data_IF_466192508181
#
_entry.id   IF_466192508181
#
_cell.length_a   1.000
_cell.length_b   1.000
_cell.length_c   1.000
_cell.angle_alpha   90.00
_cell.angle_beta   90.00
_cell.angle_gamma   90.00
#
_symmetry.space_group_name_H-M   'P 1'
#
loop_
_entity.id
_entity.type
_entity.pdbx_description
1 polymer ?
#
# COMPACT_ATOMS: atom_id res chain seq x y z
N UNK A 1 -16.22 9.87 1.03
CA UNK A 1 -15.37 8.84 1.40
C UNK A 1 -14.47 9.17 -0.15
N UNK A 2 -13.02 8.76 -0.08
CA UNK A 2 -12.39 8.81 -1.58
C UNK A 2 -11.85 7.37 -1.70
N UNK A 3 -11.97 6.46 -2.64
CA UNK A 3 -11.40 5.40 -2.82
C UNK A 3 -10.53 5.49 -3.48
N UNK A 4 -9.26 4.99 -3.40
CA UNK A 4 -8.03 4.88 -4.24
C UNK A 4 -7.69 3.79 -5.09
N UNK A 5 -8.08 3.16 -6.22
CA UNK A 5 -8.41 1.76 -6.96
C UNK A 5 -7.12 1.60 -7.69
N UNK A 6 -6.95 0.03 -7.67
CA UNK A 6 -6.22 -0.25 -8.99
C UNK A 6 -6.97 0.18 -10.07
N UNK A 7 -6.08 1.13 -11.16
CA UNK A 7 -6.82 0.70 -13.20
C UNK A 7 -7.10 -0.19 -13.46
N UNK A 8 -8.50 -0.41 -13.71
CA UNK A 8 -8.59 -1.64 -14.67
C UNK A 8 -8.77 -1.61 -15.79
N UNK A 9 -8.61 -2.85 -16.65
CA UNK A 9 -8.25 -3.10 -17.76
C UNK A 9 -9.12 -1.99 -18.20
N UNK A 10 -9.25 -1.75 -19.86
CA UNK A 10 -10.29 -1.24 -20.48
C UNK A 10 -11.75 -2.09 -20.87
N UNK A 11 -12.68 -0.95 -20.55
CA UNK A 11 -13.64 -1.70 -20.35
C UNK A 11 -14.35 -2.58 -19.47
N UNK A 12 -13.91 -2.57 -18.13
CA UNK A 12 -14.34 -2.88 -16.81
C UNK A 12 -14.66 -1.05 -16.05
N UNK A 13 -15.56 -1.76 -15.11
CA UNK A 13 -15.94 -0.72 -13.90
C UNK A 13 -16.10 -1.34 -12.38
N UNK A 14 -15.72 -0.35 -11.83
CA UNK A 14 -16.02 -0.66 -9.99
C UNK A 14 -17.54 -0.44 -10.26
N UNK A 15 -18.66 -1.45 -9.66
CA UNK A 15 -19.63 -0.91 -9.40
C UNK A 15 -19.79 -0.87 -7.71
N UNK A 16 -20.39 0.04 -7.21
CA UNK A 16 -20.69 0.44 -5.86
C UNK A 16 -22.30 0.51 -5.97
N UNK A 17 -22.61 -0.26 -4.66
CA UNK A 17 -24.34 0.13 -4.61
C UNK A 17 -24.41 1.77 -4.06
N UNK A 18 -24.99 2.35 -4.19
CA UNK A 18 -25.13 4.38 -3.78
C UNK A 18 -25.90 4.14 -2.30
N UNK A 19 -26.70 2.88 -1.92
CA UNK A 19 -26.87 2.60 -0.36
C UNK A 19 -26.20 2.73 0.37
N UNK A 20 -25.49 4.19 0.67
CA UNK A 20 -24.95 4.54 1.89
C UNK A 20 -24.34 6.04 1.95
N UNK A 21 -23.03 6.14 2.64
CA UNK A 21 -22.25 7.52 2.45
C UNK A 21 -21.39 7.27 1.19
N UNK A 22 -22.06 8.50 0.67
CA UNK A 22 -21.14 9.23 -0.54
C UNK A 22 -19.80 8.91 -1.30
N UNK A 23 -19.72 7.92 -1.90
CA UNK A 23 -18.24 7.45 -2.45
C UNK A 23 -18.28 8.06 -3.43
N UNK A 24 -16.65 9.02 -3.48
CA UNK A 24 -15.77 9.12 -4.80
C UNK A 24 -14.78 7.70 -5.56
N UNK A 25 -14.55 7.64 -6.27
CA UNK A 25 -13.83 6.93 -6.99
C UNK A 25 -12.94 7.44 -7.76
N UNK A 26 -11.15 7.12 -7.57
CA UNK A 26 -10.36 7.37 -8.40
C UNK A 26 -9.38 6.50 -8.56
N UNK A 27 -9.75 5.99 -9.51
CA UNK A 27 -8.53 5.21 -10.14
C UNK A 27 -7.18 5.99 -10.65
N UNK A 28 -6.21 5.17 -9.79
CA UNK A 28 -4.56 6.23 -9.58
C UNK A 28 -3.87 5.22 -9.31
N UNK A 29 -3.52 3.73 -9.24
CA UNK A 29 -2.36 2.81 -9.19
C UNK A 29 -2.53 1.92 -10.24
N UNK A 30 -2.01 1.15 -10.38
CA UNK A 30 -2.01 -0.14 -11.38
C UNK A 30 -0.83 -1.21 -10.52
N UNK A 31 -1.57 -2.68 -10.69
CA UNK A 31 -0.72 -3.70 -10.39
C UNK A 31 0.63 -3.80 -11.22
N UNK A 32 1.92 -3.84 -10.76
CA UNK A 32 3.14 -4.23 -11.09
C UNK A 32 3.53 -2.79 -11.72
N UNK A 33 2.91 -1.72 -10.98
CA UNK A 33 3.88 -0.38 -11.65
C UNK A 33 4.96 -0.09 -10.42
N UNK A 34 6.48 0.48 -11.00
CA UNK A 34 6.96 0.27 -9.99
C UNK A 34 7.08 1.92 -9.39
N UNK A 35 6.09 2.41 -9.76
CA UNK A 35 5.91 4.20 -9.31
C UNK A 35 4.34 4.82 -8.65
N UNK A 36 3.65 3.12 -7.79
CA UNK A 36 2.58 3.52 -7.31
C UNK A 36 2.82 3.97 -6.04
N UNK A 37 4.08 4.00 -5.61
CA UNK A 37 3.82 4.99 -4.64
C UNK A 37 3.64 6.48 -4.74
N UNK A 38 4.47 6.76 -5.68
CA UNK A 38 4.49 8.25 -6.35
C UNK A 38 3.51 8.71 -6.70
N UNK A 39 2.47 8.08 -7.86
CA UNK A 39 1.28 8.21 -7.88
C UNK A 39 0.35 8.40 -7.07
N UNK A 40 0.17 7.26 -6.08
CA UNK A 40 -0.33 7.36 -4.52
C UNK A 40 -0.04 8.94 -4.33
N UNK A 41 0.70 8.85 -3.73
CA UNK A 41 1.59 10.34 -2.87
C UNK A 41 0.64 11.94 -3.80
N UNK A 42 0.69 11.50 -4.67
CA UNK A 42 -0.02 12.89 -6.21
C UNK A 42 -1.03 12.31 -5.93
N UNK A 43 -2.14 11.86 -5.75
CA UNK A 43 -3.34 11.10 -5.92
C UNK A 43 -3.76 11.92 -3.67
N UNK A 44 -3.18 11.72 -3.07
CA UNK A 44 -4.00 12.18 -1.99
C UNK A 44 -3.46 13.72 -1.49
N UNK A 45 -2.23 13.81 -2.61
CA UNK A 45 -2.04 15.42 -2.36
C UNK A 45 -3.28 16.17 -3.22
N UNK A 46 -3.57 15.50 -3.82
CA UNK A 46 -4.91 16.60 -4.92
C UNK A 46 -5.93 16.45 -3.94
N UNK A 47 -6.31 15.49 -3.13
CA UNK A 47 -7.82 15.20 -2.59
C UNK A 47 -7.88 15.81 -1.16
N UNK A 48 -6.57 15.97 -0.79
CA UNK A 48 -6.06 17.13 1.05
C UNK A 48 -7.22 15.57 1.47
N UNK A 49 -7.37 14.84 2.18
CA UNK A 49 -8.04 13.93 2.70
C UNK A 49 -7.34 14.65 4.33
N UNK A 50 -8.64 13.78 5.72
CA UNK A 50 -7.81 14.08 6.68
C UNK A 50 -7.11 13.14 7.21
N UNK A 51 -7.45 11.84 6.89
CA UNK A 51 -6.78 10.88 7.17
C UNK A 51 -6.58 9.99 5.82
N UNK A 52 -5.66 8.72 5.61
CA UNK A 52 -5.49 7.74 4.69
C UNK A 52 -5.59 6.54 5.36
N UNK A 53 -6.54 5.56 5.13
CA UNK A 53 -6.78 4.26 5.54
C UNK A 53 -6.09 3.38 4.45
N UNK A 54 -5.37 2.99 4.26
CA UNK A 54 -4.33 1.41 3.69
C UNK A 54 -5.25 0.33 4.12
N UNK A 55 -6.04 -0.24 2.86
CA UNK A 55 -6.42 -1.90 3.35
C UNK A 55 -5.40 -2.47 2.70
N UNK A 56 -4.18 -3.11 2.65
CA UNK A 56 -3.27 -3.76 1.97
C UNK A 56 -2.67 -5.15 2.47
N UNK A 57 -2.08 -5.97 1.69
CA UNK A 57 -1.34 -6.89 2.22
C UNK A 57 -0.12 -7.01 1.06
N UNK A 58 1.08 -7.33 1.56
CA UNK A 58 2.32 -7.94 1.02
C UNK A 58 2.67 -7.69 -0.81
N UNK A 59 1.92 -8.30 -1.30
CA UNK A 59 1.26 -8.78 -2.53
C UNK A 59 0.77 -7.63 -3.46
N UNK A 60 -0.07 -6.62 -2.54
CA UNK A 60 -0.88 -5.34 -2.80
C UNK A 60 -1.00 -4.63 -4.16
N UNK A 61 0.54 -4.51 -4.71
CA UNK A 61 0.79 -3.25 -5.44
C UNK A 61 1.97 -4.58 -6.91
N UNK A 62 1.67 -5.81 -6.73
CA UNK A 62 2.94 -6.74 -7.65
C UNK A 62 2.78 -7.90 -7.47
N UNK A 63 3.78 -8.85 -8.13
CA UNK A 63 3.62 -10.33 -7.69
C UNK A 63 5.64 -10.09 -7.78
N UNK A 64 6.07 -8.93 -9.00
CA UNK A 64 7.35 -8.40 -8.89
C UNK A 64 8.48 -7.91 -7.59
N UNK A 65 9.11 -8.05 -7.54
CA UNK A 65 10.00 -7.99 -6.45
C UNK A 65 10.11 -5.99 -6.17
N UNK A 66 10.28 -5.75 -7.43
CA UNK A 66 10.43 -3.88 -6.96
C UNK A 66 9.22 -3.64 -6.98
N UNK A 67 8.18 -3.89 -7.88
CA UNK A 67 6.97 -2.93 -7.78
C UNK A 67 6.05 -3.41 -6.71
N UNK A 68 6.23 -4.68 -6.32
CA UNK A 68 5.49 -4.83 -4.28
C UNK A 68 6.38 -4.15 -3.24
N UNK A 69 7.86 -4.38 -3.66
CA UNK A 69 8.94 -3.56 -2.69
C UNK A 69 8.38 -2.12 -2.41
N UNK A 70 8.39 -1.23 -3.86
CA UNK A 70 8.29 0.10 -3.87
C UNK A 70 6.62 0.53 -3.35
N UNK A 71 5.21 -0.48 -4.00
CA UNK A 71 4.57 0.20 -3.62
C UNK A 71 4.40 -0.06 -1.95
N UNK A 72 4.58 -0.71 -0.87
CA UNK A 72 4.76 -0.72 0.46
C UNK A 72 5.46 0.11 0.78
N UNK A 73 6.04 0.97 0.07
CA UNK A 73 6.88 2.40 0.51
C UNK A 73 5.43 3.29 0.24
N UNK A 74 4.27 3.46 0.13
CA UNK A 74 3.30 4.48 -0.24
C UNK A 74 3.15 4.99 1.55
N UNK A 75 2.80 4.49 2.27
CA UNK A 75 1.89 5.08 3.59
C UNK A 75 2.85 5.67 4.14
N UNK A 76 4.52 5.07 3.83
CA UNK A 76 5.47 6.38 4.85
C UNK A 76 5.84 7.34 3.68
N UNK A 77 5.47 7.26 2.56
CA UNK A 77 5.51 8.45 2.05
C UNK A 77 4.70 9.59 2.19
N UNK A 78 3.32 8.98 1.99
CA UNK A 78 2.24 9.97 2.38
C UNK A 78 2.10 10.35 3.82
N UNK A 79 2.64 9.86 4.94
CA UNK A 79 2.56 9.82 6.21
C UNK A 79 4.08 10.99 6.75
N UNK A 80 4.86 11.00 5.28
CA UNK A 80 6.43 12.00 5.57
C UNK A 80 5.35 13.51 4.51
N UNK A 81 4.58 13.27 3.79
CA UNK A 81 3.69 14.34 3.48
C UNK A 81 3.30 14.90 4.02
N UNK A 82 2.78 14.81 5.22
CA UNK A 82 2.11 15.38 6.28
C UNK A 82 0.69 14.61 6.50
N UNK A 83 0.16 13.44 6.20
CA UNK A 83 -1.13 13.16 6.28
C UNK A 83 -1.29 11.98 6.92
N UNK A 84 -2.06 12.45 7.92
CA UNK A 84 -2.39 10.67 8.88
C UNK A 84 -2.62 9.80 8.42
N UNK A 85 -2.16 8.75 8.61
CA UNK A 85 -2.00 7.44 8.05
C UNK A 85 -2.01 6.00 9.30
N UNK A 86 -3.46 5.58 8.40
CA UNK A 86 -3.49 4.23 9.38
C UNK A 86 -3.77 3.10 8.27
N UNK A 87 -2.59 1.79 8.55
CA UNK A 87 -2.42 0.92 8.00
C UNK A 87 -3.08 -0.51 8.44
N UNK A 88 -4.03 -1.02 7.93
CA UNK A 88 -4.48 -2.35 7.98
C UNK A 88 -3.56 -3.29 7.25
N UNK A 89 -3.23 -4.01 7.58
CA UNK A 89 -2.14 -5.02 7.09
C UNK A 89 -2.76 -6.33 7.30
N UNK A 90 -3.36 -7.30 6.44
CA UNK A 90 -4.06 -8.07 6.82
C UNK A 90 -3.79 -9.55 6.60
N UNK A 91 -2.24 -9.74 5.66
CA UNK A 91 -1.78 -10.96 5.39
C UNK A 91 -0.32 -10.68 5.73
N UNK A 92 -0.03 -10.88 6.90
CA UNK A 92 1.48 -11.22 7.49
C UNK A 92 1.67 -12.56 6.82
N UNK A 93 2.54 -12.89 5.48
CA UNK A 93 3.08 -14.26 5.12
C UNK A 93 3.96 -14.31 6.48
N UNK A 94 3.37 -15.25 7.19
CA UNK A 94 4.71 -15.58 8.50
C UNK A 94 5.32 -16.45 8.18
N UNK A 95 6.06 -16.80 6.51
CA UNK A 95 7.09 -16.85 5.96
C UNK A 95 7.07 -16.32 4.83
N UNK A 96 7.11 -15.29 4.63
CA UNK A 96 7.72 -15.08 3.43
C UNK A 96 9.54 -15.50 3.60
N UNK A 97 10.01 -16.53 3.12
CA UNK A 97 11.01 -17.37 2.64
C UNK A 97 11.10 -16.65 1.64
N UNK A 98 12.00 -15.32 1.71
CA UNK A 98 12.00 -14.38 0.42
C UNK A 98 13.32 -14.95 -0.16
N UNK A 99 13.99 -16.16 0.44
CA UNK A 99 15.00 -17.02 -0.32
C UNK A 99 14.28 -17.85 -1.30
N UNK A 100 13.34 -18.44 -1.07
CA UNK A 100 12.86 -19.47 -2.10
C UNK A 100 11.83 -18.78 -2.91
N UNK A 101 10.87 -17.60 -2.84
CA UNK A 101 10.24 -16.62 -3.61
C UNK A 101 10.86 -15.95 -4.28
N UNK A 102 12.33 -16.41 -4.80
CA UNK A 102 13.39 -15.74 -5.17
C UNK A 102 13.15 -13.80 -4.85
N UNK A 103 12.56 -13.30 -3.70
CA UNK A 103 12.56 -11.61 -3.82
C UNK A 103 14.32 -11.16 -2.89
N UNK A 104 15.29 -12.10 -2.67
CA UNK A 104 16.37 -11.50 -2.47
C UNK A 104 17.32 -11.12 -3.53
N UNK A 105 17.80 -9.48 -3.17
CA UNK A 105 19.23 -9.09 -3.10
C UNK A 105 19.17 -7.88 -3.06
N UNK A 106 18.72 -7.07 -2.62
CA UNK A 106 18.78 -5.74 -2.38
C UNK A 106 18.51 -6.06 -0.38
N UNK A 107 20.01 -5.30 -0.30
CA UNK A 107 20.08 -5.21 1.34
C UNK A 107 19.22 -3.69 2.16
N UNK A 108 18.67 -3.30 1.32
CA UNK A 108 17.43 -2.31 1.23
C UNK A 108 16.24 -2.57 2.13
N UNK A 109 15.81 -3.42 1.15
CA UNK A 109 14.74 -4.69 1.06
C UNK A 109 14.41 -5.39 2.62
N UNK A 110 16.00 -5.92 2.71
CA UNK A 110 15.59 -6.47 3.87
C UNK A 110 15.57 -5.79 5.38
N UNK A 111 16.35 -4.37 5.07
CA UNK A 111 16.46 -3.72 6.18
C UNK A 111 15.00 -2.84 6.65
N UNK A 112 14.40 -2.67 5.21
CA UNK A 112 13.08 -2.40 5.30
C UNK A 112 11.60 -3.07 6.08
N UNK A 113 11.85 -5.08 5.84
CA UNK A 113 10.94 -5.43 6.38
C UNK A 113 11.29 -5.46 7.63
N UNK A 114 12.67 -5.62 7.95
CA UNK A 114 12.92 -5.66 9.38
C UNK A 114 12.73 -4.47 10.36
N UNK A 115 12.67 -3.38 9.88
CA UNK A 115 12.40 -1.99 10.52
C UNK A 115 10.91 -2.15 10.73
N UNK A 116 10.22 -2.77 9.68
CA UNK A 116 8.64 -2.72 9.73
C UNK A 116 8.06 -4.02 10.70
N UNK A 117 8.97 -5.49 10.92
CA UNK A 117 8.50 -5.66 11.93
C UNK A 117 8.77 -5.40 13.19
N UNK A 118 10.29 -4.71 13.21
CA UNK A 118 10.16 -3.80 14.71
C UNK A 118 9.47 -2.95 15.14
N UNK A 119 9.07 -2.08 14.48
CA UNK A 119 8.01 -1.65 14.94
C UNK A 119 6.60 -1.87 15.16
N UNK A 120 6.04 -3.16 13.99
CA UNK A 120 4.93 -4.03 14.90
C UNK A 120 5.39 -4.81 15.76
N UNK A 121 6.44 -5.15 16.07
CA UNK A 121 7.05 -5.79 17.28
C UNK A 121 6.85 -5.02 18.65
N UNK A 122 7.21 -4.00 18.35
CA UNK A 122 7.58 -2.70 19.40
C UNK A 122 5.96 -2.33 19.82
N UNK A 123 5.02 -2.13 19.10
CA UNK A 123 3.84 -1.69 19.35
C UNK A 123 2.90 -2.73 20.18
N UNK A 124 3.55 -4.48 19.43
CA UNK A 124 2.43 -5.33 20.54
C UNK A 124 3.39 -5.56 21.60
N UNK A 125 4.35 -5.33 22.26
CA UNK A 125 4.80 -5.14 23.39
C UNK A 125 4.72 -4.33 24.26
N UNK A 126 4.15 -3.38 23.60
CA UNK A 126 3.84 -2.41 24.24
C UNK A 126 2.27 -2.13 24.51
N UNK A 127 1.57 -2.72 24.42
CA UNK A 127 0.42 -3.54 25.04
C UNK A 127 0.51 -4.30 25.70
#
# INVERSE_FOLDING_TARGET
MILLLEELPDGQSYNFDESGAPVSVQQCWRFGDVTNALRLVKAVRKTKPDVVLFNIQFASFGSGKAAAALGLTAPALIKAAGYPTVVLLHNIMETVDLNSAGFTDSRLMSNLIRVFGNIMTRLLLKA
#
